data_IF_171251989060
#
_entry.id   IF_171251989060
#
_cell.length_a   1.000
_cell.length_b   1.000
_cell.length_c   1.000
_cell.angle_alpha   90.00
_cell.angle_beta   90.00
_cell.angle_gamma   90.00
#
_symmetry.space_group_name_H-M   'P 1'
#
loop_
_entity.id
_entity.type
_entity.pdbx_description
1 polymer ?
#
# COMPACT_ATOMS: atom_id res chain seq x y z
N UNK A 1 5.61 27.80 -0.14
CA UNK A 1 4.65 26.83 0.43
C UNK A 1 3.93 27.43 2.02
N UNK A 2 3.01 27.54 2.10
CA UNK A 2 2.87 28.19 3.45
C UNK A 2 2.97 27.49 4.72
N UNK A 3 4.30 27.41 5.58
CA UNK A 3 4.37 26.92 6.81
C UNK A 3 3.25 25.72 7.42
N UNK A 4 2.16 26.30 7.46
CA UNK A 4 1.01 25.97 8.16
C UNK A 4 -0.01 24.51 6.91
N UNK A 5 0.54 24.74 5.97
CA UNK A 5 0.11 23.36 4.42
C UNK A 5 1.16 22.60 4.91
N UNK A 6 2.29 22.82 4.97
CA UNK A 6 3.32 21.44 5.60
C UNK A 6 3.00 21.17 6.47
N UNK A 7 2.54 21.30 7.61
CA UNK A 7 2.23 20.95 8.93
C UNK A 7 1.22 20.01 8.72
N UNK A 8 0.24 20.98 8.28
CA UNK A 8 -1.38 20.11 7.74
C UNK A 8 -1.08 18.88 7.39
N UNK A 9 -0.47 18.62 5.83
CA UNK A 9 0.42 17.11 4.99
C UNK A 9 1.03 16.24 6.17
N UNK A 10 1.77 16.75 7.32
CA UNK A 10 2.82 15.86 7.93
C UNK A 10 1.52 15.16 8.93
N UNK A 11 0.96 16.13 9.79
CA UNK A 11 -0.21 15.88 10.56
C UNK A 11 -1.56 14.71 10.51
N UNK A 12 -1.57 15.14 9.18
CA UNK A 12 -2.81 14.58 8.71
C UNK A 12 -2.12 12.81 8.07
N UNK A 13 -1.61 13.22 7.24
CA UNK A 13 -0.57 12.40 6.50
C UNK A 13 -0.09 10.72 8.23
N UNK A 14 0.16 11.36 8.98
CA UNK A 14 0.58 10.60 10.57
C UNK A 14 -0.97 10.35 11.22
N UNK A 15 -1.68 10.63 11.28
CA UNK A 15 -2.87 10.56 12.14
C UNK A 15 -3.42 9.46 10.81
N UNK A 16 -3.66 9.90 9.78
CA UNK A 16 -4.50 8.67 8.67
C UNK A 16 -3.63 7.28 8.57
N UNK A 17 -2.06 7.39 8.97
CA UNK A 17 -1.28 5.86 9.59
C UNK A 17 -1.98 5.64 10.94
N UNK A 18 -2.08 6.21 11.25
CA UNK A 18 -2.18 5.48 12.87
C UNK A 18 -3.55 5.18 12.51
N UNK A 19 -4.20 5.88 12.69
CA UNK A 19 -6.05 4.85 11.85
C UNK A 19 -5.91 3.77 11.46
N UNK A 20 -5.04 3.44 10.27
CA UNK A 20 -4.93 2.59 9.75
C UNK A 20 -4.37 1.73 10.08
N UNK A 21 -3.21 1.63 11.30
CA UNK A 21 -2.16 1.07 11.91
C UNK A 21 -3.55 0.18 13.08
N UNK A 22 -4.42 1.33 13.16
CA UNK A 22 -5.43 0.43 14.62
C UNK A 22 -6.62 -0.32 13.87
N UNK A 23 -7.02 0.12 12.75
CA UNK A 23 -8.05 -0.56 12.00
C UNK A 23 -7.26 -2.06 11.58
N UNK A 24 -6.54 -1.97 10.89
CA UNK A 24 -5.33 -3.08 10.52
C UNK A 24 -5.33 -4.38 12.05
N UNK A 25 -5.86 -3.54 13.03
CA UNK A 25 -5.69 -4.58 14.07
C UNK A 25 -7.20 -5.61 14.26
N UNK A 26 -7.89 -5.71 12.82
CA UNK A 26 -9.35 -6.49 12.97
C UNK A 26 -8.38 -7.91 12.79
N UNK A 27 -9.64 -8.91 12.93
CA UNK A 27 -9.53 -10.27 12.71
C UNK A 27 -8.91 -11.23 11.08
N UNK A 28 -8.55 -9.64 10.64
CA UNK A 28 -7.84 -10.10 8.78
C UNK A 28 -6.61 -9.49 8.95
N UNK A 29 -5.68 -9.88 9.63
CA UNK A 29 -4.36 -8.66 9.09
C UNK A 29 -3.92 -8.55 7.89
N UNK A 30 -4.27 -9.82 7.00
CA UNK A 30 -4.06 -9.29 5.59
C UNK A 30 -4.73 -8.27 4.93
N UNK A 31 -5.69 -7.63 5.19
CA UNK A 31 -6.14 -6.90 4.51
C UNK A 31 -6.13 -4.74 4.63
N UNK A 32 -6.13 -4.36 5.93
CA UNK A 32 -6.58 -3.42 6.15
C UNK A 32 -5.70 -2.25 5.93
N UNK A 33 -4.08 -2.63 6.35
CA UNK A 33 -3.37 -1.54 6.07
C UNK A 33 -2.45 -1.21 5.42
N UNK A 34 -2.15 -1.82 3.99
CA UNK A 34 -1.55 -1.04 3.55
C UNK A 34 -2.61 -0.94 1.99
N UNK A 35 -3.45 -1.70 1.66
CA UNK A 35 -4.66 -1.43 0.67
C UNK A 35 -5.50 -0.29 0.92
N UNK A 36 -5.69 0.49 2.18
CA UNK A 36 -6.26 1.39 2.06
C UNK A 36 -5.43 2.78 2.05
N UNK A 37 -3.95 2.20 2.52
CA UNK A 37 -3.34 4.10 2.50
C UNK A 37 -3.15 4.60 0.76
N UNK A 38 -2.83 3.54 0.19
CA UNK A 38 -2.81 3.34 -1.44
C UNK A 38 -3.71 4.55 -2.01
N UNK A 39 -5.16 4.13 -2.07
CA UNK A 39 -6.37 5.00 -2.05
C UNK A 39 -6.42 6.32 -1.99
N UNK A 40 -5.91 6.26 -0.36
CA UNK A 40 -6.24 7.54 0.13
C UNK A 40 -5.29 8.90 0.29
N UNK A 41 -3.71 7.94 -0.18
CA UNK A 41 -2.48 8.97 0.03
C UNK A 41 -2.64 9.26 -1.56
N UNK A 42 -3.27 8.73 -2.73
CA UNK A 42 -3.41 9.14 -4.09
C UNK A 42 -4.21 9.90 -4.08
N UNK A 43 -5.43 9.72 -4.06
CA UNK A 43 -6.45 10.51 -4.01
C UNK A 43 -6.60 12.28 -3.48
N UNK A 44 -5.72 12.00 -1.92
CA UNK A 44 -5.20 13.30 -1.54
C UNK A 44 -4.20 14.16 -2.74
N UNK A 45 -3.02 13.27 -3.63
CA UNK A 45 -2.82 14.06 -4.36
C UNK A 45 -3.32 14.38 -5.45
N UNK A 46 -4.13 13.64 -6.24
CA UNK A 46 -5.25 13.89 -7.01
C UNK A 46 -6.28 15.45 -6.89
N UNK A 47 -6.43 15.39 -5.58
CA UNK A 47 -7.60 16.15 -5.02
C UNK A 47 -6.56 17.41 -4.99
N UNK A 48 -5.33 17.70 -4.58
CA UNK A 48 -4.74 18.80 -4.69
C UNK A 48 -4.01 19.29 -6.12
N UNK A 49 -4.16 18.09 -7.26
CA UNK A 49 -4.05 18.49 -8.66
C UNK A 49 -4.56 19.63 -9.28
N UNK A 50 -4.62 20.70 -9.82
CA UNK A 50 -5.07 21.58 -10.94
C UNK A 50 -5.89 20.52 -11.74
N UNK A 51 -7.12 20.79 -11.83
CA UNK A 51 -7.80 20.26 -12.70
C UNK A 51 -7.51 19.68 -14.39
N UNK A 52 -6.58 20.58 -14.87
CA UNK A 52 -5.82 20.53 -16.37
C UNK A 52 -4.63 19.13 -16.30
N UNK A 53 -4.46 19.17 -15.52
CA UNK A 53 -2.77 18.26 -14.65
C UNK A 53 -3.39 16.71 -14.44
N UNK A 54 -4.78 16.64 -13.91
CA UNK A 54 -5.11 15.24 -13.25
C UNK A 54 -4.89 14.00 -14.08
N UNK A 55 -5.08 14.04 -15.54
CA UNK A 55 -4.55 13.01 -16.40
C UNK A 55 -3.45 12.85 -16.44
N UNK A 56 -2.54 13.92 -16.22
CA UNK A 56 -1.14 13.82 -16.51
C UNK A 56 -0.33 13.61 -15.21
N UNK A 57 -1.05 13.45 -13.90
CA UNK A 57 -0.94 13.33 -12.73
C UNK A 57 -1.50 11.40 -12.63
N UNK A 58 -2.23 11.30 -12.90
CA UNK A 58 -3.14 10.18 -12.91
C UNK A 58 -1.76 8.78 -13.41
N UNK A 59 -1.64 9.32 -15.07
CA UNK A 59 -0.86 8.20 -15.24
C UNK A 59 0.71 8.23 -15.51
N UNK A 60 1.12 9.18 -14.49
CA UNK A 60 2.33 9.09 -13.57
C UNK A 60 1.99 8.26 -12.13
N UNK A 61 1.62 8.02 -11.51
CA UNK A 61 0.89 7.59 -10.44
C UNK A 61 0.62 6.05 -10.63
N UNK A 62 0.16 5.75 -11.70
CA UNK A 62 -0.48 4.26 -12.20
C UNK A 62 1.22 3.55 -12.31
N UNK A 63 2.28 3.89 -13.00
CA UNK A 63 3.01 2.88 -13.18
C UNK A 63 3.61 2.83 -11.32
N UNK A 64 3.98 3.37 -11.19
CA UNK A 64 4.44 3.60 -9.46
C UNK A 64 3.90 3.08 -8.77
N UNK A 65 2.60 3.03 -8.60
CA UNK A 65 1.85 2.42 -7.59
C UNK A 65 2.33 0.42 -8.30
N UNK A 66 1.87 0.05 -9.18
CA UNK A 66 2.23 -0.88 -9.64
C UNK A 66 4.15 -1.41 -9.38
N UNK A 67 4.65 -0.62 -9.57
CA UNK A 67 5.87 -0.95 -9.24
C UNK A 67 6.10 -1.32 -8.61
N UNK A 68 5.38 -0.14 -6.98
CA UNK A 68 5.75 -0.55 -5.10
C UNK A 68 4.81 -1.87 -4.86
N UNK A 69 3.69 -2.03 -5.87
CA UNK A 69 3.36 -3.47 -5.56
C UNK A 69 3.92 -4.48 -5.55
N UNK A 70 4.49 -4.76 -6.90
CA UNK A 70 6.02 -5.75 -7.55
C UNK A 70 7.33 -5.66 -6.32
N UNK A 71 7.36 -4.60 -6.07
CA UNK A 71 8.20 -4.76 -5.27
C UNK A 71 8.28 -4.70 -3.41
N UNK A 72 7.30 -4.64 -3.27
CA UNK A 72 6.68 -5.36 -2.14
C UNK A 72 6.51 -6.65 -2.00
N UNK A 73 5.83 -7.25 -2.92
CA UNK A 73 6.32 -8.90 -3.46
C UNK A 73 7.09 -9.54 -3.40
N UNK A 74 8.12 -8.82 -4.37
CA UNK A 74 9.55 -9.41 -4.27
C UNK A 74 10.45 -9.21 -3.04
N UNK A 75 9.93 -8.15 -2.03
CA UNK A 75 10.81 -8.50 -0.87
C UNK A 75 10.65 -9.23 0.35
N UNK A 76 9.16 -9.91 0.02
CA UNK A 76 8.28 -10.88 0.51
C UNK A 76 9.10 -12.17 0.51
N UNK A 77 8.94 -12.36 -0.76
CA UNK A 77 9.73 -13.28 -1.72
C UNK A 77 11.23 -13.83 -1.41
N UNK A 78 11.98 -12.09 -1.39
CA UNK A 78 13.34 -12.55 -0.82
C UNK A 78 14.13 -12.96 0.30
N UNK A 79 12.48 -12.15 1.09
CA UNK A 79 13.11 -12.67 2.62
C UNK A 79 12.93 -14.24 3.28
N UNK A 80 11.78 -14.80 2.34
CA UNK A 80 11.54 -16.02 2.08
C UNK A 80 12.45 -17.00 1.68
N UNK A 81 12.81 -16.37 0.42
CA UNK A 81 14.43 -17.24 -0.04
C UNK A 81 15.42 -17.19 1.09
N UNK A 82 15.69 -16.08 1.61
CA UNK A 82 17.18 -15.90 2.50
C UNK A 82 17.12 -16.41 3.84
N UNK A 83 15.75 -16.66 3.95
CA UNK A 83 15.45 -17.48 5.75
C UNK A 83 15.92 -18.96 5.38
N UNK A 84 15.61 -19.03 3.89
CA UNK A 84 16.07 -20.55 3.64
C UNK A 84 17.41 -21.20 2.99
N UNK A 85 17.93 -19.95 2.55
CA UNK A 85 19.29 -19.91 1.52
C UNK A 85 20.44 -19.56 2.69
N UNK A 86 20.16 -18.84 3.71
CA UNK A 86 21.19 -18.10 4.66
C UNK A 86 20.24 -17.90 5.95
N UNK A 87 20.36 -19.26 6.71
CA UNK A 87 19.89 -18.91 8.08
C UNK A 87 20.98 -18.22 8.81
N UNK A 88 21.92 -18.47 8.94
CA UNK A 88 22.80 -17.35 9.65
C UNK A 88 22.70 -16.02 9.52
N UNK A 89 22.51 -15.75 8.39
CA UNK A 89 22.18 -14.32 8.46
C UNK A 89 21.30 -13.46 9.32
N UNK A 90 21.54 -12.16 10.17
CA UNK A 90 20.57 -11.78 11.10
C UNK A 90 19.66 -11.41 10.25
N UNK A 91 18.31 -11.01 10.93
CA UNK A 91 17.44 -10.77 10.74
C UNK A 91 16.98 -9.43 10.36
N UNK A 92 17.90 -8.13 10.83
CA UNK A 92 18.41 -6.80 10.85
C UNK A 92 19.06 -6.70 8.94
N UNK A 93 19.77 -7.52 9.26
CA UNK A 93 20.35 -8.57 7.86
C UNK A 93 19.76 -8.12 6.70
N UNK A 94 18.77 -9.44 6.93
CA UNK A 94 18.09 -9.48 6.11
C UNK A 94 17.03 -8.42 5.35
N UNK A 95 16.73 -7.90 6.38
CA UNK A 95 15.37 -6.94 6.19
C UNK A 95 16.10 -5.25 5.60
N UNK A 96 17.51 -4.80 5.64
CA UNK A 96 17.97 -4.22 5.42
C UNK A 96 18.61 -4.31 3.75
N UNK A 97 18.67 -5.89 3.34
CA UNK A 97 19.44 -6.16 2.12
C UNK A 97 18.06 -6.25 1.52
N UNK A 98 16.73 -6.64 2.20
CA UNK A 98 15.69 -6.52 1.92
C UNK A 98 15.09 -4.89 0.89
N UNK A 99 15.67 -4.15 1.60
CA UNK A 99 15.28 -2.59 1.78
C UNK A 99 16.12 -2.12 0.63
N UNK A 100 17.30 -1.95 0.67
CA UNK A 100 18.31 -1.91 -0.45
C UNK A 100 17.94 -2.36 -1.80
N UNK A 101 18.10 -3.64 -1.56
CA UNK A 101 17.48 -4.09 -3.15
C UNK A 101 16.16 -3.30 -3.32
N UNK A 102 15.04 -3.49 -2.75
CA UNK A 102 13.95 -2.43 -3.09
C UNK A 102 13.96 -0.81 -3.61
N UNK A 103 14.76 0.43 -2.73
CA UNK A 103 15.23 0.76 -3.29
C UNK A 103 16.49 0.73 -4.73
N UNK A 104 17.21 0.28 -4.82
CA UNK A 104 18.02 0.04 -6.17
C UNK A 104 17.25 0.10 -7.35
N UNK A 105 16.14 -1.32 -7.20
CA UNK A 105 15.43 -1.34 -8.53
C UNK A 105 14.37 -0.44 -8.30
N UNK A 106 13.55 0.02 -7.42
CA UNK A 106 12.93 1.51 -7.63
C UNK A 106 12.91 2.40 -8.16
N UNK A 107 14.46 2.67 -7.93
CA UNK A 107 15.29 3.88 -8.77
C UNK A 107 15.36 3.50 -10.29
N UNK A 108 15.72 1.94 -10.53
CA UNK A 108 15.89 1.62 -11.80
C UNK A 108 14.73 2.38 -12.60
N UNK A 109 13.43 1.32 -11.98
CA UNK A 109 11.61 1.29 -12.25
C UNK A 109 11.65 2.69 -12.33
N UNK A 110 12.01 4.16 -11.55
CA UNK A 110 11.41 5.29 -11.29
C UNK A 110 12.04 6.30 -12.60
N UNK A 111 13.37 5.90 -12.71
CA UNK A 111 14.08 6.88 -13.88
C UNK A 111 13.71 6.20 -15.32
N UNK A 112 13.64 5.06 -15.48
CA UNK A 112 13.80 4.24 -16.45
C UNK A 112 12.39 3.82 -16.98
N UNK A 113 11.54 2.85 -15.93
CA UNK A 113 10.70 2.38 -16.40
C UNK A 113 8.97 3.04 -16.48
N UNK A 114 8.69 4.11 -15.61
CA UNK A 114 7.87 4.52 -15.37
C UNK A 114 7.80 6.07 -15.99
N UNK A 115 8.43 6.57 -16.86
CA UNK A 115 8.77 7.62 -17.54
C UNK A 115 8.52 6.95 -18.95
N UNK A 116 8.58 5.69 -19.50
CA UNK A 116 8.13 5.10 -20.88
C UNK A 116 7.15 4.36 -20.76
N UNK A 117 6.37 3.84 -19.36
CA UNK A 117 4.90 3.23 -19.32
C UNK A 117 4.19 4.70 -19.63
N UNK A 118 4.59 5.40 -18.58
CA UNK A 118 3.65 7.36 -18.85
C UNK A 118 3.25 7.34 -20.28
N UNK A 119 4.55 7.33 -21.05
CA UNK A 119 4.41 7.48 -22.29
C UNK A 119 3.29 6.68 -23.19
N UNK A 120 3.10 5.30 -23.01
CA UNK A 120 2.58 4.76 -23.46
C UNK A 120 0.47 5.03 -22.70
N UNK A 121 0.84 5.37 -21.71
CA UNK A 121 -0.63 5.69 -21.21
C UNK A 121 -1.40 7.31 -21.40
N UNK A 122 -1.32 7.39 -22.76
CA UNK A 122 -1.90 8.65 -22.97
C UNK A 122 -3.95 8.70 -23.23
N UNK A 123 -4.34 7.38 -22.88
CA UNK A 123 -5.46 7.67 -23.12
C UNK A 123 -6.28 6.93 -21.99
N UNK A 124 -7.15 7.08 -21.67
CA UNK A 124 -8.05 6.45 -20.68
C UNK A 124 -8.61 5.01 -20.46
N UNK A 125 -8.57 4.43 -21.77
CA UNK A 125 -7.96 3.37 -22.35
C UNK A 125 -6.99 2.40 -22.31
N UNK A 126 -6.12 3.05 -22.12
CA UNK A 126 -4.83 2.14 -22.63
C UNK A 126 -4.12 2.29 -20.37
N UNK A 127 -5.15 3.14 -19.62
CA UNK A 127 -4.63 3.27 -18.32
C UNK A 127 -5.55 1.90 -17.73
N UNK A 128 -7.14 1.55 -18.29
CA UNK A 128 -7.85 0.61 -17.70
C UNK A 128 -6.96 -0.66 -18.66
N UNK A 129 -6.86 -0.83 -19.62
CA UNK A 129 -6.08 -1.76 -20.27
C UNK A 129 -4.64 -2.00 -19.30
N UNK A 130 -3.78 -0.88 -18.93
CA UNK A 130 -2.26 -1.18 -18.06
C UNK A 130 -3.08 -1.89 -16.44
N UNK A 131 -3.80 -1.29 -16.51
CA UNK A 131 -4.80 -1.48 -14.91
C UNK A 131 -5.36 -3.45 -15.46
N UNK A 132 -5.94 -3.96 -16.12
CA UNK A 132 -6.66 -5.02 -16.31
C UNK A 132 -5.04 -5.96 -16.49
N UNK A 133 -4.58 -5.75 -17.50
CA UNK A 133 -3.08 -6.06 -17.66
C UNK A 133 -2.03 -6.83 -16.25
N UNK A 134 -2.26 -5.52 -15.21
CA UNK A 134 -1.99 -6.02 -13.90
C UNK A 134 -2.67 -6.64 -13.28
N UNK A 135 -3.59 -6.50 -13.37
CA UNK A 135 -5.01 -7.47 -12.66
C UNK A 135 -4.60 -9.26 -13.20
N UNK A 136 -4.55 -9.30 -14.42
CA UNK A 136 -3.95 -10.38 -14.99
C UNK A 136 -2.93 -10.99 -14.58
N UNK A 137 -1.56 -10.22 -14.74
CA UNK A 137 -0.51 -10.63 -14.13
C UNK A 137 -0.22 -10.99 -12.96
N UNK A 138 -0.76 -10.47 -12.06
CA UNK A 138 -1.05 -10.73 -10.49
C UNK A 138 -1.50 -11.63 -10.03
N UNK A 139 -2.63 -11.98 -10.58
CA UNK A 139 -3.16 -13.60 -10.46
C UNK A 139 -2.63 -14.54 -9.70
N UNK A 140 -1.57 -14.85 -10.66
CA UNK A 140 -1.11 -16.37 -10.45
C UNK A 140 -0.06 -15.68 -8.80
N UNK A 141 0.42 -15.11 -8.71
CA UNK A 141 0.88 -14.83 -7.23
C UNK A 141 0.21 -14.46 -6.68
N UNK A 142 -1.14 -14.06 -6.53
CA UNK A 142 -2.01 -13.83 -5.37
C UNK A 142 -2.61 -14.85 -5.25
N UNK A 143 -2.79 -15.85 -6.08
CA UNK A 143 -3.46 -17.21 -6.01
C UNK A 143 -2.29 -17.91 -5.00
N UNK A 144 -0.85 -18.30 -5.51
CA UNK A 144 -0.32 -18.80 -5.00
C UNK A 144 0.33 -18.45 -3.49
N UNK A 145 0.31 -17.16 -3.06
CA UNK A 145 0.49 -16.84 -1.77
C UNK A 145 -0.70 -17.04 -0.68
N UNK A 146 -1.87 -16.67 -1.56
CA UNK A 146 -3.19 -17.49 -0.49
C UNK A 146 -3.13 -19.04 -0.64
N UNK A 147 -2.93 -19.54 -1.55
CA UNK A 147 -2.70 -21.29 -0.75
C UNK A 147 -1.73 -21.49 0.11
N UNK A 148 -0.71 -20.48 0.49
CA UNK A 148 -0.03 -21.37 1.53
C UNK A 148 -0.49 -21.16 2.88
N UNK A 149 -0.47 -22.13 3.67
CA UNK A 149 -0.99 -22.78 4.75
C UNK A 149 -0.54 -21.55 5.84
N UNK A 150 -1.68 -20.97 6.46
CA UNK A 150 -2.29 -20.04 7.75
C UNK A 150 -1.87 -20.70 9.01
N UNK A 151 -0.65 -20.37 9.84
CA UNK A 151 -0.70 -20.93 11.00
C UNK A 151 -1.95 -19.80 11.50
N UNK A 152 -2.70 -20.68 12.29
CA UNK A 152 -3.68 -19.77 13.53
C UNK A 152 -3.16 -19.16 14.32
N UNK A 153 -1.74 -18.85 14.21
CA UNK A 153 -1.60 -17.31 15.26
C UNK A 153 -2.33 -16.60 15.47
N UNK A 154 -3.17 -16.70 17.12
CA UNK A 154 -3.77 -16.25 17.72
C UNK A 154 -4.24 -14.41 17.42
N UNK A 155 -5.88 -14.30 16.89
CA UNK A 155 -6.47 -13.31 17.13
C UNK A 155 -5.92 -12.43 18.39
N UNK A 156 -4.84 -11.83 18.19
CA UNK A 156 -4.43 -11.00 20.10
C UNK A 156 -5.66 -10.30 19.61
N UNK A 157 -6.31 -10.39 20.68
CA UNK A 157 -7.32 -8.85 21.15
C UNK A 157 -7.13 -7.19 20.42
N UNK A 158 -7.95 -6.51 19.96
CA UNK A 158 -7.78 -5.54 19.70
C UNK A 158 -7.38 -4.63 20.63
N UNK A 159 -6.75 -3.87 20.59
CA UNK A 159 -5.36 -3.14 21.47
C UNK A 159 -6.42 -1.51 21.34
N UNK A 160 -7.07 -1.43 22.47
CA UNK A 160 -7.63 0.04 22.29
C UNK A 160 -6.53 1.34 21.39
N UNK A 161 -6.96 2.25 21.16
CA UNK A 161 -6.27 2.97 19.69
C UNK A 161 -5.05 4.33 20.87
N UNK A 162 -5.38 4.43 22.18
CA UNK A 162 -4.21 5.07 23.16
C UNK A 162 -3.38 4.04 23.19
N UNK A 163 -3.72 3.10 23.94
CA UNK A 163 -2.28 1.98 23.81
C UNK A 163 -1.65 1.33 22.73
N UNK A 164 -1.87 1.22 21.07
CA UNK A 164 -1.45 1.07 20.08
C UNK A 164 -0.81 2.41 19.79
N UNK A 165 -0.96 3.36 19.95
CA UNK A 165 -0.20 4.73 19.71
C UNK A 165 0.97 4.46 20.82
N UNK A 166 0.96 4.30 22.29
CA UNK A 166 1.73 4.07 23.45
C UNK A 166 2.57 3.07 22.91
N UNK A 167 2.44 1.86 22.54
CA UNK A 167 3.32 1.01 22.30
C UNK A 167 4.15 0.77 20.70
N UNK A 168 3.14 1.36 20.21
CA UNK A 168 4.22 1.78 18.41
C UNK A 168 4.47 2.67 18.31
N UNK A 169 4.91 4.09 19.14
CA UNK A 169 5.15 5.33 19.65
C UNK A 169 6.36 5.64 18.44
N UNK A 170 7.27 4.90 18.67
CA UNK A 170 8.50 4.69 17.85
C UNK A 170 8.18 4.48 16.10
N UNK A 171 7.39 3.70 15.84
CA UNK A 171 6.72 3.59 14.39
C UNK A 171 5.68 4.82 13.94
N UNK A 172 5.17 5.43 14.84
CA UNK A 172 4.44 6.16 14.53
C UNK A 172 5.23 7.20 14.11
N UNK A 173 6.35 7.64 15.19
CA UNK A 173 7.07 8.73 15.19
C UNK A 173 8.56 8.88 13.61
N UNK A 174 8.77 7.70 13.75
CA UNK A 174 9.41 7.54 12.52
C UNK A 174 8.56 7.89 10.95
N UNK A 175 7.63 7.24 11.23
CA UNK A 175 6.61 7.66 10.32
C UNK A 175 6.52 9.20 10.50
N UNK A 176 6.15 9.61 11.13
CA UNK A 176 6.22 11.64 10.93
C UNK A 176 7.27 12.18 10.80
N UNK A 177 8.49 11.49 11.26
CA UNK A 177 9.74 11.82 10.62
C UNK A 177 10.05 11.98 9.18
N UNK A 178 9.33 10.56 8.72
CA UNK A 178 10.19 10.42 7.28
C UNK A 178 9.18 11.32 6.48
N UNK A 179 7.80 11.32 6.86
CA UNK A 179 6.84 12.11 5.90
C UNK A 179 7.45 13.96 6.22
N UNK A 180 7.95 14.26 7.49
CA UNK A 180 8.88 15.62 7.43
C UNK A 180 9.66 15.41 6.55
N UNK A 181 10.79 14.76 6.57
CA UNK A 181 12.19 14.97 5.24
C UNK A 181 11.78 14.79 3.90
N UNK A 182 11.05 14.04 3.71
CA UNK A 182 10.11 14.04 1.95
C UNK A 182 9.51 15.52 1.58
N UNK A 183 8.88 15.88 2.74
CA UNK A 183 8.54 17.24 2.76
C UNK A 183 9.24 18.38 2.63
N UNK A 184 9.99 18.11 3.54
CA UNK A 184 11.64 19.29 3.35
C UNK A 184 12.00 19.18 2.19
N UNK A 185 12.11 17.74 1.56
CA UNK A 185 12.98 18.11 0.17
C UNK A 185 11.94 18.41 -0.80
N UNK A 186 10.82 18.25 -0.78
CA UNK A 186 9.75 19.30 -1.69
C UNK A 186 9.98 20.50 -1.89
N UNK A 187 10.43 21.08 -0.34
CA UNK A 187 9.88 22.22 -0.27
C UNK A 187 11.52 23.15 -0.54
N UNK A 188 12.34 22.61 -0.71
CA UNK A 188 13.95 22.73 -1.36
C UNK A 188 13.86 23.18 -2.91
N UNK A 189 13.28 22.81 -3.40
CA UNK A 189 12.77 23.09 -4.80
C UNK A 189 13.14 22.34 -5.91
N UNK A 190 13.63 21.01 -5.46
CA UNK A 190 13.60 19.66 -5.77
C UNK A 190 12.52 18.68 -6.34
N UNK A 191 11.49 19.95 -6.98
CA UNK A 191 10.21 19.22 -7.42
C UNK A 191 9.80 17.81 -8.21
N UNK A 192 10.79 17.66 -9.19
CA UNK A 192 10.94 16.70 -9.92
C UNK A 192 11.20 15.36 -8.80
N UNK A 193 12.21 15.66 -8.24
CA UNK A 193 13.06 14.54 -7.01
C UNK A 193 11.73 14.34 -6.16
N UNK A 194 11.14 15.36 -5.34
CA UNK A 194 10.01 15.23 -4.43
C UNK A 194 9.14 14.27 -4.83
N UNK A 195 8.30 14.42 -6.10
CA UNK A 195 7.20 14.09 -6.50
C UNK A 195 7.74 12.23 -6.29
N UNK A 196 9.01 12.22 -7.08
CA UNK A 196 9.81 10.65 -6.94
C UNK A 196 9.69 9.93 -6.02
N UNK A 197 10.34 10.87 -4.50
CA UNK A 197 11.11 10.23 -3.30
C UNK A 197 9.59 10.43 -2.98
N UNK A 198 8.39 11.01 -2.69
CA UNK A 198 7.18 10.45 -2.49
C UNK A 198 6.16 9.55 -2.60
N UNK A 199 6.50 8.94 -4.00
CA UNK A 199 6.54 8.01 -4.44
C UNK A 199 7.09 6.62 -4.03
N UNK A 200 8.53 6.59 -3.43
CA UNK A 200 9.12 5.66 -2.78
C UNK A 200 7.61 4.93 -1.75
N UNK A 201 8.18 3.50 -2.06
CA UNK A 201 7.19 3.00 -1.11
C UNK A 201 8.22 2.95 0.57
N UNK A 202 8.30 4.13 1.02
CA UNK A 202 8.87 3.77 2.26
C UNK A 202 7.98 3.31 3.47
N UNK A 203 6.94 3.67 3.14
CA UNK A 203 5.70 3.10 4.02
C UNK A 203 5.04 1.83 4.37
N UNK A 204 5.11 1.36 2.90
CA UNK A 204 5.27 -0.32 3.41
C UNK A 204 6.78 -0.95 3.16
N UNK A 205 7.42 -0.44 2.80
CA UNK A 205 9.16 -1.26 3.40
C UNK A 205 9.09 -0.92 4.97
N UNK A 206 9.28 -0.02 5.09
CA UNK A 206 9.47 0.54 6.98
C UNK A 206 8.15 -0.65 7.41
N UNK A 207 6.71 -0.83 7.18
CA UNK A 207 6.14 -1.79 7.41
C UNK A 207 6.46 -3.25 7.41
N UNK A 208 7.27 -3.60 6.27
CA UNK A 208 7.45 -4.99 5.54
C UNK A 208 8.91 -5.37 7.09
N UNK A 209 9.31 -4.20 6.87
CA UNK A 209 10.73 -4.52 7.84
C UNK A 209 10.66 -4.74 9.33
N UNK A 210 9.43 -3.98 9.90
CA UNK A 210 8.89 -4.53 11.12
C UNK A 210 8.43 -5.55 11.12
N UNK A 211 7.63 -6.27 10.44
CA UNK A 211 7.30 -7.66 10.40
C UNK A 211 8.46 -8.57 10.17
N UNK A 212 9.64 -7.87 9.75
CA UNK A 212 10.57 -9.38 9.31
C UNK A 212 11.15 -9.34 10.59
N UNK A 213 11.45 -8.51 11.77
CA UNK A 213 11.96 -8.16 12.69
C UNK A 213 11.56 -8.44 13.86
N UNK A 214 10.19 -9.33 14.38
CA UNK A 214 10.05 -9.51 15.77
C UNK A 214 10.81 -9.88 16.31
N UNK A 215 10.92 -9.53 17.89
CA UNK A 215 12.07 -9.90 18.96
C UNK A 215 11.36 -11.39 19.35
N UNK A 216 10.67 -11.99 18.68
CA UNK A 216 10.75 -13.44 18.76
C UNK A 216 11.12 -14.29 17.87
N UNK A 217 11.10 -15.94 17.86
CA UNK A 217 11.66 -16.63 16.87
C UNK A 217 11.19 -16.38 15.57
N UNK A 218 12.27 -16.63 14.91
CA UNK A 218 12.58 -16.23 13.35
C UNK A 218 11.37 -16.89 12.30
N UNK A 219 11.16 -17.96 12.70
CA UNK A 219 10.08 -18.87 11.93
C UNK A 219 8.90 -17.96 12.15
N UNK A 220 8.49 -17.30 13.14
CA UNK A 220 7.26 -16.76 13.17
C UNK A 220 7.31 -15.07 11.73
N UNK A 221 8.25 -14.95 11.80
CA UNK A 221 8.24 -13.58 10.94
C UNK A 221 8.03 -13.83 9.32
N UNK A 222 8.43 -15.12 9.31
CA UNK A 222 8.24 -14.97 7.56
C UNK A 222 6.92 -15.56 7.39
N UNK A 223 6.24 -16.23 8.30
CA UNK A 223 4.74 -16.61 8.17
C UNK A 223 3.90 -15.51 8.40
N UNK A 224 4.10 -14.37 9.20
CA UNK A 224 3.61 -13.08 9.13
C UNK A 224 3.83 -12.23 7.89
N UNK A 225 4.80 -12.09 7.36
CA UNK A 225 5.05 -11.82 5.78
C UNK A 225 4.46 -12.48 4.85
N UNK A 226 4.41 -13.35 4.75
CA UNK A 226 3.58 -14.44 3.39
C UNK A 226 2.02 -13.94 3.74
N UNK A 227 1.35 -13.76 5.39
CA UNK A 227 0.03 -13.56 5.27
C UNK A 227 -0.21 -11.86 4.84
N UNK A 228 0.74 -11.38 4.57
CA UNK A 228 0.53 -9.86 4.11
C UNK A 228 0.97 -9.74 2.92
N UNK A 229 1.83 -10.87 2.16
CA UNK A 229 2.34 -11.01 0.96
C UNK A 229 1.03 -11.51 -0.25
N UNK A 230 0.11 -11.59 0.74
CA UNK A 230 -1.34 -12.17 -0.99
C UNK A 230 -1.96 -11.23 -1.39
N UNK A 231 -1.99 -9.98 0.13
CA UNK A 231 -2.38 -8.69 -0.26
C UNK A 231 -1.91 -7.94 -0.52
N UNK A 232 -0.50 -7.71 -0.87
CA UNK A 232 0.35 -6.58 -1.52
C UNK A 232 0.12 -6.47 -2.73
N UNK A 233 -0.39 -7.17 -3.64
CA UNK A 233 -0.55 -6.80 -5.11
C UNK A 233 -1.67 -6.63 -5.26
N UNK A 234 -2.48 -7.06 -4.37
CA UNK A 234 -4.22 -7.11 -4.95
C UNK A 234 -4.39 -5.09 -4.25
N UNK A 235 -3.44 -4.73 -3.24
CA UNK A 235 -3.96 -3.52 -2.71
C UNK A 235 -3.80 -2.47 -3.96
N UNK A 236 -2.38 -2.53 -4.77
CA UNK A 236 -2.29 -1.85 -6.22
C UNK A 236 -3.39 -1.58 -6.82
N UNK A 237 -4.00 -2.89 -7.24
CA UNK A 237 -4.80 -2.84 -8.33
C UNK A 237 -6.29 -2.20 -7.97
N UNK A 238 -6.73 -2.36 -6.38
CA UNK A 238 -7.62 -1.45 -6.15
C UNK A 238 -7.50 -0.32 -5.85
N UNK A 239 -5.95 0.33 -5.72
CA UNK A 239 -5.37 1.59 -5.85
C UNK A 239 -5.60 2.73 -7.04
N UNK A 240 -4.82 1.69 -7.85
CA UNK A 240 -5.11 2.04 -9.64
C UNK A 240 -6.36 2.64 -10.40
N UNK A 241 -7.37 1.37 -9.67
CA UNK A 241 -8.49 1.55 -9.90
C UNK A 241 -9.14 2.90 -9.21
N UNK A 242 -8.84 3.23 -8.34
CA UNK A 242 -9.25 4.27 -7.57
C UNK A 242 -9.10 5.54 -7.66
N UNK A 243 -7.34 5.92 -8.25
CA UNK A 243 -6.85 6.49 -8.74
C UNK A 243 -7.63 6.73 -10.15
N UNK A 244 -7.85 5.67 -11.04
CA UNK A 244 -8.84 6.23 -12.53
C UNK A 244 -9.62 6.67 -11.98
N UNK A 245 -10.92 6.41 -11.25
CA UNK A 245 -12.29 6.61 -11.23
C UNK A 245 -12.36 7.56 -10.58
N UNK A 246 -11.44 8.14 -9.49
CA UNK A 246 -11.68 9.22 -8.82
C UNK A 246 -11.08 10.28 -9.76
N UNK A 247 -10.04 10.53 -10.66
CA UNK A 247 -9.65 11.30 -11.47
C UNK A 247 -10.82 11.99 -12.81
N UNK A 248 -11.67 11.04 -13.11
CA UNK A 248 -12.78 10.83 -13.98
C UNK A 248 -13.83 11.70 -13.04
N UNK A 249 -14.14 11.59 -11.36
CA UNK A 249 -15.20 12.09 -10.75
C UNK A 249 -14.78 13.45 -11.01
N UNK A 250 -13.50 13.60 -10.77
CA UNK A 250 -12.65 15.36 -10.40
C UNK A 250 -13.10 15.83 -12.01
N UNK A 251 -12.80 15.37 -13.18
CA UNK A 251 -12.92 15.90 -14.17
C UNK A 251 -14.34 16.47 -14.45
N UNK A 252 -15.60 16.05 -14.23
CA UNK A 252 -16.60 16.00 -14.10
C UNK A 252 -17.37 16.79 -13.26
N UNK A 253 -16.63 17.40 -12.06
CA UNK A 253 -16.92 18.53 -11.23
C UNK A 253 -16.77 19.52 -11.90
N UNK A 254 -17.78 20.56 -11.80
CA UNK A 254 -18.04 21.93 -12.84
C UNK A 254 -16.89 22.87 -12.35
N UNK A 255 -15.91 22.86 -13.22
CA UNK A 255 -15.02 24.08 -13.49
C UNK A 255 -15.53 25.19 -12.74
N UNK A 256 -16.57 25.71 -13.21
CA UNK A 256 -16.61 26.81 -12.44
C UNK A 256 -16.74 27.16 -10.78
N UNK A 257 -17.23 25.82 -10.44
CA UNK A 257 -17.39 25.97 -8.64
C UNK A 257 -16.24 26.59 -8.34
N UNK A 258 -16.67 27.07 -7.28
CA UNK A 258 -15.69 28.17 -5.90
C UNK A 258 -14.23 27.02 -5.31
N UNK A 259 -13.30 27.45 -5.31
CA UNK A 259 -12.59 26.75 -4.65
C UNK A 259 -12.93 25.37 -3.65
N UNK A 260 -13.50 26.49 -2.39
CA UNK A 260 -14.06 25.83 -1.78
C UNK A 260 -15.10 24.95 -1.58
N UNK A 261 -16.53 24.70 -2.89
CA UNK A 261 -16.93 24.30 -3.04
C UNK A 261 -16.27 22.67 -4.10
N UNK A 262 -15.16 22.66 -4.74
CA UNK A 262 -14.43 22.10 -5.42
C UNK A 262 -13.54 20.46 -4.41
N UNK A 263 -13.26 21.76 -3.43
CA UNK A 263 -12.64 20.93 -2.02
C UNK A 263 -13.53 20.29 -1.34
N UNK A 264 -14.74 20.53 -1.25
CA UNK A 264 -15.36 19.92 -0.13
C UNK A 264 -16.51 18.51 -1.10
N UNK A 265 -16.33 19.22 -2.57
CA UNK A 265 -17.27 17.91 -3.11
C UNK A 265 -16.12 16.96 -3.83
N UNK A 266 -14.91 17.39 -3.77
CA UNK A 266 -13.53 16.46 -4.22
C UNK A 266 -13.40 15.22 -2.93
N UNK A 267 -13.64 15.97 -1.32
CA UNK A 267 -13.34 15.33 -0.15
C UNK A 267 -14.50 14.50 -0.03
N UNK A 268 -15.40 14.68 -0.10
CA UNK A 268 -16.67 13.68 0.04
C UNK A 268 -16.27 12.46 -0.97
N UNK A 269 -16.49 12.97 -2.29
CA UNK A 269 -16.00 11.96 -3.24
C UNK A 269 -14.49 10.98 -2.77
N UNK A 270 -13.58 11.59 -2.56
CA UNK A 270 -12.38 11.11 -1.69
C UNK A 270 -12.74 9.66 -0.89
N UNK A 271 -13.24 10.29 -0.33
CA UNK A 271 -13.74 9.64 1.21
C UNK A 271 -14.95 8.21 0.55
N UNK A 272 -15.78 8.78 -0.07
CA UNK A 272 -17.00 7.49 -0.84
C UNK A 272 -15.36 6.44 -1.96
N UNK A 273 -15.19 6.73 -2.40
CA UNK A 273 -13.89 5.95 -3.13
C UNK A 273 -13.10 5.06 -2.61
N UNK A 274 -12.81 5.78 -1.37
CA UNK A 274 -12.21 5.41 -0.34
C UNK A 274 -12.90 4.01 0.19
N UNK A 275 -14.05 4.41 0.93
CA UNK A 275 -15.25 3.81 1.49
C UNK A 275 -15.75 2.50 0.90
N UNK A 276 -15.65 2.48 -1.09
CA UNK A 276 -15.84 1.72 -1.68
C UNK A 276 -14.72 0.55 -2.01
N UNK A 277 -12.97 0.95 -1.84
CA UNK A 277 -11.89 0.89 -2.03
C UNK A 277 -11.91 -0.58 -0.42
N UNK A 278 -12.39 0.14 0.72
CA UNK A 278 -12.65 -1.00 1.60
C UNK A 278 -13.77 -1.79 1.56
N UNK A 279 -14.69 -1.56 1.01
CA UNK A 279 -15.88 -2.69 1.02
C UNK A 279 -15.36 -3.76 -0.23
N UNK A 280 -14.54 -3.27 -1.28
CA UNK A 280 -14.19 -4.39 -1.98
C UNK A 280 -13.59 -5.15 -2.11
N UNK A 281 -12.43 -5.29 -0.94
CA UNK A 281 -11.61 -5.30 -0.18
C UNK A 281 -11.80 -6.36 0.34
N UNK A 282 -12.88 -5.98 1.29
CA UNK A 282 -13.66 -6.57 2.49
C UNK A 282 -14.08 -7.98 1.69
N UNK A 283 -15.03 -7.52 1.06
CA UNK A 283 -16.03 -8.39 0.06
C UNK A 283 -14.91 -9.72 -0.90
N UNK A 284 -13.78 -9.39 -1.69
CA UNK A 284 -13.24 -9.92 -1.86
C UNK A 284 -12.68 -11.08 -1.02
N UNK A 285 -12.26 -10.76 0.04
CA UNK A 285 -11.65 -11.71 1.06
C UNK A 285 -12.63 -12.26 2.04
N UNK A 286 -13.62 -12.10 2.08
CA UNK A 286 -15.13 -12.38 2.60
C UNK A 286 -15.52 -13.66 1.31
N UNK A 287 -15.29 -13.57 0.08
CA UNK A 287 -15.32 -14.51 -0.76
C UNK A 287 -14.67 -15.60 -1.27
N UNK A 288 -13.11 -15.54 -0.36
CA UNK A 288 -12.31 -16.49 -0.72
C UNK A 288 -12.71 -17.11 0.90
N UNK A 289 -12.64 -16.74 2.00
CA UNK A 289 -13.32 -17.61 3.01
C UNK A 289 -14.06 -18.04 2.92
N UNK A 290 -15.31 -18.01 2.68
CA UNK A 290 -16.75 -18.65 1.94
C UNK A 290 -16.01 -19.78 0.88
N UNK A 291 -14.83 -19.63 0.26
CA UNK A 291 -14.73 -20.38 -0.98
C UNK A 291 -14.04 -21.82 -0.03
N UNK A 292 -12.68 -21.24 0.88
CA UNK A 292 -12.08 -22.16 1.05
C UNK A 292 -12.97 -22.63 2.60
N UNK A 293 -14.28 -22.34 2.80
CA UNK A 293 -14.91 -23.52 4.08
C UNK A 293 -15.71 -24.02 3.45
N UNK A 294 -15.79 -24.33 1.93
CA UNK A 294 -16.62 -25.48 1.82
C UNK A 294 -15.41 -26.27 1.08
N UNK A 295 -14.46 -26.16 0.63
CA UNK A 295 -13.48 -26.97 0.45
C UNK A 295 -13.52 -28.16 1.33
N UNK A 296 -14.43 -29.67 0.78
CA UNK A 296 -14.22 -30.52 1.64
C UNK A 296 -12.60 -31.45 2.02
N UNK A 297 -11.71 -30.56 1.59
CA UNK A 297 -9.75 -31.21 1.87
C UNK A 297 -9.12 -30.26 3.29
N UNK A 298 -9.91 -28.53 3.47
CA UNK A 298 -9.72 -28.68 4.63
C UNK A 298 -10.58 -29.41 5.87
N UNK A 299 -11.72 -30.10 5.71
CA UNK A 299 -12.14 -30.30 6.48
C UNK A 299 -11.50 -31.65 7.04
N UNK A 300 -11.12 -32.53 6.43
CA UNK A 300 -10.15 -33.66 6.11
C UNK A 300 -9.22 -33.55 7.28
N UNK A 301 -8.56 -32.27 7.18
CA UNK A 301 -7.21 -31.93 7.61
C UNK A 301 -7.51 -31.45 9.19
N UNK A 302 -8.40 -30.92 9.10
CA UNK A 302 -8.73 -30.63 10.55
C UNK A 302 -9.33 -32.12 11.61
N UNK A 303 -9.67 -32.88 11.14
CA UNK A 303 -10.28 -34.25 11.37
C UNK A 303 -9.35 -34.87 12.02
N UNK A 304 -7.89 -35.36 11.28
CA UNK A 304 -6.50 -35.97 11.50
C UNK A 304 -5.44 -35.54 11.93
N UNK A 305 -6.39 -34.76 12.91
CA UNK A 305 -4.74 -33.90 14.03
C UNK A 305 -5.64 -34.30 15.66
N UNK A 306 -5.43 -35.44 16.10
CA UNK A 306 -5.67 -35.19 17.81
C UNK A 306 -4.55 -34.51 18.26
#
# INVERSE_FOLDING_TARGET
MDSLIFILKVVLGTVLFTLILWYAQSRHPRAAGMMLTFPALNGLGLLTAESHDLPLMARAMLPMIALNGCLCTAYIGLQRWLASASPGLPCVGRAWLGVSCGVLLWSGGAYWGAPLLQSALLSSLSMLLFIGLYAIGSTPFVVRLWRLPLDAQSVAGRLPFWTLLHTQWLRVGGVALLLSVVMLVAQYGATAWAGRLSALPLLPFYSLMMLTCPQERQATSVARLVQVGSTALLGPLVAMLCVWGFMHYLLLLPLASTTVSYILLGSGGLLSFWGMSGLLIWGVLKGLEALHAGDPLTKSRWLCNP
#
